data_IF_948791317384
#
_entry.id   IF_948791317384
#
_cell.length_a   1.000
_cell.length_b   1.000
_cell.length_c   1.000
_cell.angle_alpha   90.00
_cell.angle_beta   90.00
_cell.angle_gamma   90.00
#
_symmetry.space_group_name_H-M   'P 1'
#
loop_
_entity.id
_entity.type
_entity.pdbx_description
1 polymer ?
#
# COMPACT_ATOMS: atom_id res chain seq x y z
N UNK A 1 -19.39 -3.14 -0.06
CA UNK A 1 -18.49 -3.61 -0.08
C UNK A 1 -17.03 -3.46 -1.26
N UNK A 2 -15.89 -2.97 -0.57
CA UNK A 2 -14.84 -3.26 -1.41
C UNK A 2 -14.64 -4.13 -2.02
N UNK A 3 -13.84 -3.90 -3.41
CA UNK A 3 -14.03 -4.99 -4.46
C UNK A 3 -12.27 -5.34 -4.67
N UNK A 4 -11.70 -3.77 -4.78
CA UNK A 4 -10.15 -3.99 -4.93
C UNK A 4 -9.71 -3.11 -3.91
N UNK A 5 -8.24 -3.55 -3.11
CA UNK A 5 -7.67 -2.44 -2.30
C UNK A 5 -6.02 -2.67 -3.18
N UNK A 6 -5.53 -1.44 -3.29
CA UNK A 6 -4.17 -1.30 -3.51
C UNK A 6 -3.50 -0.89 -2.26
N UNK A 7 -1.94 -1.43 -1.96
CA UNK A 7 -1.37 -1.80 -1.27
C UNK A 7 0.07 -1.21 -1.17
N UNK A 8 0.75 -0.71 -0.54
CA UNK A 8 1.67 -0.60 -0.52
C UNK A 8 3.14 -2.21 -0.61
N UNK A 9 4.69 -2.16 -0.66
CA UNK A 9 5.23 -3.62 -0.68
C UNK A 9 5.36 -4.19 0.74
N UNK A 10 5.00 -3.63 1.44
CA UNK A 10 4.90 -4.10 3.33
C UNK A 10 3.88 -5.10 3.38
N UNK A 11 2.82 -5.04 2.37
CA UNK A 11 1.51 -6.47 1.74
C UNK A 11 2.19 -7.89 0.95
N UNK A 12 3.47 -7.21 0.71
CA UNK A 12 3.17 -8.81 -0.15
C UNK A 12 3.46 -10.16 0.28
N UNK A 13 3.75 -10.16 1.75
CA UNK A 13 3.06 -11.44 2.65
C UNK A 13 2.05 -12.56 2.11
N UNK A 14 2.09 -13.58 2.34
CA UNK A 14 0.74 -14.69 2.33
C UNK A 14 -0.50 -14.50 3.00
N UNK A 15 -0.26 -13.54 4.23
CA UNK A 15 -1.24 -13.52 5.52
C UNK A 15 -2.13 -11.91 4.86
N UNK A 16 -1.55 -10.81 4.45
CA UNK A 16 -2.28 -9.75 3.99
C UNK A 16 -3.51 -10.42 2.90
N UNK A 17 -2.62 -11.69 1.77
CA UNK A 17 -3.55 -12.16 0.84
C UNK A 17 -4.48 -13.09 1.07
N UNK A 18 -3.94 -13.91 1.74
CA UNK A 18 -5.34 -14.64 2.31
C UNK A 18 -6.50 -13.70 3.15
N UNK A 19 -5.96 -12.72 3.80
CA UNK A 19 -6.95 -12.34 4.13
C UNK A 19 -8.08 -11.57 3.58
N UNK A 20 -7.55 -10.76 2.16
CA UNK A 20 -8.33 -10.02 1.74
C UNK A 20 -9.09 -11.34 0.87
N UNK A 21 -8.51 -12.27 0.09
CA UNK A 21 -9.14 -13.19 -0.10
C UNK A 21 -10.05 -13.88 0.38
N UNK A 22 -10.34 -13.83 2.00
CA UNK A 22 -11.11 -13.87 3.00
C UNK A 22 -12.40 -13.27 3.07
N UNK A 23 -12.21 -12.19 2.77
CA UNK A 23 -12.97 -10.60 2.60
C UNK A 23 -13.63 -10.63 0.80
N UNK A 24 -13.27 -11.43 0.58
CA UNK A 24 -13.47 -10.88 -1.25
C UNK A 24 -13.03 -9.84 -2.17
N UNK A 25 -11.52 -9.21 -1.39
CA UNK A 25 -11.00 -8.18 -1.85
C UNK A 25 -9.38 -8.59 -2.98
N UNK A 26 -10.02 -8.01 -4.21
CA UNK A 26 -8.83 -8.43 -4.48
C UNK A 26 -7.51 -7.27 -4.52
N UNK A 27 -6.96 -7.59 -3.83
CA UNK A 27 -5.36 -7.05 -3.58
C UNK A 27 -4.14 -6.69 -3.90
N UNK A 28 -4.08 -6.01 -4.76
CA UNK A 28 -2.89 -5.33 -5.79
C UNK A 28 -2.10 -4.50 -4.87
N UNK A 29 -1.07 -5.24 -4.91
CA UNK A 29 0.71 -4.63 -3.70
C UNK A 29 1.21 -4.02 -5.27
N UNK A 30 1.40 -2.36 -4.88
CA UNK A 30 2.50 -1.77 -5.96
C UNK A 30 3.57 -1.78 -5.30
N UNK A 31 4.18 -2.51 -5.97
CA UNK A 31 5.90 -3.12 -5.73
C UNK A 31 6.55 -2.06 -7.27
N UNK A 32 7.71 -2.28 -6.59
CA UNK A 32 8.81 -2.05 -7.96
C UNK A 32 9.63 -3.31 -7.87
N UNK A 33 9.76 -4.22 -9.00
CA UNK A 33 9.98 -5.70 -8.60
C UNK A 33 11.57 -5.68 -8.72
N UNK A 34 12.50 -4.66 -9.39
CA UNK A 34 13.73 -4.87 -9.47
C UNK A 34 14.11 -3.23 -9.05
N UNK A 35 15.40 -3.05 -8.47
CA UNK A 35 15.90 -2.04 -8.30
C UNK A 35 16.71 -1.02 -9.37
N UNK A 36 15.83 -0.22 -10.23
CA UNK A 36 16.64 0.30 -11.00
C UNK A 36 16.77 1.72 -11.03
N UNK A 37 17.71 1.62 -11.63
CA UNK A 37 18.15 3.36 -11.32
C UNK A 37 17.68 4.69 -12.21
N UNK A 38 17.53 5.54 -11.36
CA UNK A 38 16.43 6.88 -11.86
C UNK A 38 14.65 6.59 -11.56
N UNK A 39 14.11 7.61 -11.57
CA UNK A 39 12.72 7.53 -11.63
C UNK A 39 11.93 6.84 -12.21
N UNK A 40 11.42 5.65 -11.67
CA UNK A 40 9.91 4.42 -11.92
C UNK A 40 8.89 5.21 -11.87
N UNK A 41 7.58 4.72 -12.64
CA UNK A 41 6.31 5.59 -12.64
C UNK A 41 5.89 4.03 -12.20
N UNK A 42 5.41 4.33 -11.26
CA UNK A 42 4.10 3.06 -10.51
C UNK A 42 2.89 3.31 -10.54
N UNK A 43 2.53 2.96 -11.90
CA UNK A 43 0.79 3.29 -11.49
C UNK A 43 -0.13 2.91 -10.58
N UNK A 44 -0.82 3.57 -10.10
CA UNK A 44 -1.43 3.91 -9.03
C UNK A 44 -0.79 3.84 -7.19
N UNK A 45 0.79 4.31 -7.62
CA UNK A 45 1.68 4.52 -6.05
C UNK A 45 1.08 6.03 -5.28
N UNK A 46 0.60 6.87 -6.56
CA UNK A 46 0.15 8.14 -5.56
C UNK A 46 -1.48 7.72 -4.71
N UNK A 47 -2.01 6.57 -5.10
CA UNK A 47 -3.13 6.26 -4.50
C UNK A 47 -2.71 5.96 -3.22
N UNK A 48 -2.09 4.90 -3.03
CA UNK A 48 -1.35 4.66 -1.52
C UNK A 48 -0.96 5.68 -1.23
N UNK A 49 -0.19 6.47 -1.40
CA UNK A 49 1.05 7.31 -0.66
C UNK A 49 -0.07 8.61 -0.13
N UNK A 50 -1.09 9.06 -0.75
CA UNK A 50 -1.95 9.77 -1.00
C UNK A 50 -2.91 9.40 0.71
N UNK A 51 -3.30 8.06 0.84
CA UNK A 51 -3.47 7.42 1.89
C UNK A 51 -3.37 7.76 3.28
N UNK A 52 -1.58 7.44 3.04
CA UNK A 52 -0.96 7.71 4.18
C UNK A 52 -0.95 9.43 4.49
N UNK A 53 -0.21 10.02 3.09
CA UNK A 53 -0.49 11.56 3.73
C UNK A 53 -1.94 12.12 4.43
N UNK A 54 -2.81 11.10 4.36
CA UNK A 54 -4.53 11.48 5.15
C UNK A 54 -4.27 11.33 6.49
N UNK A 55 -3.87 10.08 6.38
CA UNK A 55 -3.83 9.36 7.87
C UNK A 55 -2.40 9.85 9.07
N UNK A 56 -1.48 10.56 8.09
CA UNK A 56 -0.33 11.15 8.83
C UNK A 56 -0.70 13.11 9.56
N UNK A 57 -1.92 12.93 8.72
CA UNK A 57 -2.77 14.34 9.82
C UNK A 57 -3.24 13.70 10.78
N UNK A 58 -3.77 13.00 11.08
CA UNK A 58 -4.24 12.35 12.30
C UNK A 58 -4.01 11.53 13.47
N UNK A 59 -3.32 12.51 14.48
CA UNK A 59 -2.59 12.10 15.74
C UNK A 59 -2.58 10.83 15.92
N UNK A 60 -3.54 9.85 16.09
CA UNK A 60 -3.26 8.71 16.68
C UNK A 60 -3.17 7.56 15.10
N UNK A 61 -3.12 8.23 14.29
CA UNK A 61 -2.46 7.56 12.96
C UNK A 61 -1.00 7.70 11.91
N UNK A 62 -0.32 8.74 12.95
CA UNK A 62 1.17 8.81 12.75
C UNK A 62 1.63 7.69 12.61
N UNK A 63 2.83 7.49 11.16
CA UNK A 63 3.40 6.42 11.10
C UNK A 63 4.60 6.61 11.28
N UNK A 64 5.05 7.96 11.15
CA UNK A 64 6.35 8.50 10.95
C UNK A 64 6.84 8.92 12.15
N UNK A 65 7.37 7.76 13.08
CA UNK A 65 8.47 7.84 14.32
C UNK A 65 9.77 7.78 13.82
N UNK A 66 10.08 8.82 12.83
CA UNK A 66 11.05 8.87 12.68
C UNK A 66 12.17 8.66 13.91
N UNK A 67 13.11 7.86 14.04
CA UNK A 67 14.58 7.20 14.69
C UNK A 67 16.08 8.06 14.25
#
# INVERSE_FOLDING_TARGET
TVKVAFADQGYTGKEPAQAALDEGIELQVIKLEEAKKGFVLLPRRWVVERSFGWLNRFRRLARDYER
#
